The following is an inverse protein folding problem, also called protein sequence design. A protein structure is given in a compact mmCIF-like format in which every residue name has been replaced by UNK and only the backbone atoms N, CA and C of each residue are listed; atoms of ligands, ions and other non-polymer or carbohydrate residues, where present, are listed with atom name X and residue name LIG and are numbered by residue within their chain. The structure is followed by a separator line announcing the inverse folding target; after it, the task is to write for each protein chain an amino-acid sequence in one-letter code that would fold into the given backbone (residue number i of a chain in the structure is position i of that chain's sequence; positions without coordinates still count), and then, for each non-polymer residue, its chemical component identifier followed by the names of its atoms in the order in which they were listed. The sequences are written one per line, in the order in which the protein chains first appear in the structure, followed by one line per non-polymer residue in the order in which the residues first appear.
data_IF_885856065758
#
_entry.id   IF_885856065758
#
_cell.length_a   1.000
_cell.length_b   1.000
_cell.length_c   1.000
_cell.angle_alpha   90.00
_cell.angle_beta   90.00
_cell.angle_gamma   90.00
#
_symmetry.space_group_name_H-M   'P 1'
#
loop_
_entity.id
_entity.type
_entity.pdbx_description
1 polymer ?
#
# COMPACT_ATOMS: atom_id res chain seq x y z
N UNK A 1 8.00 27.04 38.94
CA UNK A 1 6.84 26.90 38.58
C UNK A 1 7.42 26.23 36.93
N UNK A 2 6.54 24.94 36.89
CA UNK A 2 6.78 23.76 36.16
C UNK A 2 5.80 23.21 35.51
N UNK A 3 4.80 24.24 35.01
CA UNK A 3 3.92 24.06 34.33
C UNK A 3 3.95 23.57 33.22
N UNK A 4 3.18 22.27 33.14
CA UNK A 4 2.83 21.71 31.70
C UNK A 4 2.17 22.35 30.78
N UNK A 5 2.94 22.86 29.59
CA UNK A 5 2.27 23.81 28.67
C UNK A 5 0.69 22.95 28.32
N UNK A 6 0.59 21.81 28.82
CA UNK A 6 -0.47 21.18 28.56
C UNK A 6 -2.26 20.91 29.42
N UNK A 7 -1.64 22.25 30.72
CA UNK A 7 -2.26 22.52 31.84
C UNK A 7 -2.98 23.66 30.94
N UNK A 8 -4.92 23.23 31.10
CA UNK A 8 -5.43 24.41 30.37
C UNK A 8 -6.07 24.54 29.48
N UNK A 9 -5.12 23.54 28.12
CA UNK A 9 -5.70 23.21 26.66
C UNK A 9 -6.96 22.82 26.85
N UNK A 10 -7.96 22.82 26.05
CA UNK A 10 -9.04 21.78 25.88
C UNK A 10 -7.99 20.64 25.14
N UNK A 11 -8.20 19.51 25.47
CA UNK A 11 -7.37 18.56 24.53
C UNK A 11 -8.30 18.43 23.45
N UNK A 12 -9.71 18.71 23.07
CA UNK A 12 -10.28 18.65 21.96
C UNK A 12 -9.90 19.57 20.70
N UNK A 13 -9.71 20.74 20.76
CA UNK A 13 -8.78 21.75 19.82
C UNK A 13 -7.81 21.43 19.29
N UNK A 14 -6.78 20.22 19.64
CA UNK A 14 -5.89 19.36 19.23
C UNK A 14 -4.62 20.45 18.75
N UNK A 15 -4.92 22.10 19.01
CA UNK A 15 -3.59 23.11 18.82
C UNK A 15 -2.62 22.36 19.07
N UNK A 16 -2.86 21.84 20.64
CA UNK A 16 -0.77 21.50 20.82
C UNK A 16 -0.44 20.09 20.27
N UNK A 17 -1.48 19.36 19.72
CA UNK A 17 -0.84 18.28 19.19
C UNK A 17 -0.29 18.61 17.75
N UNK A 18 -1.18 19.66 17.12
CA UNK A 18 -0.70 20.39 15.79
C UNK A 18 1.17 20.74 15.62
N UNK A 19 0.92 21.75 16.87
CA UNK A 19 2.56 22.60 17.03
C UNK A 19 3.27 21.64 17.37
N UNK A 20 3.12 20.23 18.16
CA UNK A 20 3.90 19.68 18.66
C UNK A 20 4.43 18.62 17.35
N UNK A 21 3.56 17.94 16.35
CA UNK A 21 3.65 17.59 15.36
C UNK A 21 4.20 18.29 14.28
N UNK A 22 4.23 19.45 14.32
CA UNK A 22 5.19 20.63 13.56
C UNK A 22 6.77 20.61 14.10
N UNK A 23 7.18 20.44 15.38
CA UNK A 23 8.18 20.22 15.96
C UNK A 23 8.86 18.99 15.72
N UNK A 24 8.06 17.90 15.34
CA UNK A 24 8.65 16.50 15.18
C UNK A 24 9.30 16.86 14.21
N UNK A 25 8.26 17.24 13.11
CA UNK A 25 9.00 17.76 11.51
C UNK A 25 9.92 18.42 11.45
N UNK A 26 10.01 19.38 12.13
CA UNK A 26 11.25 20.83 11.74
C UNK A 26 12.52 19.40 12.48
N UNK A 27 12.02 18.98 13.75
CA UNK A 27 13.87 17.97 13.88
C UNK A 27 13.82 16.95 13.10
N UNK A 28 13.13 16.38 12.32
CA UNK A 28 13.18 14.81 11.71
C UNK A 28 13.80 15.80 10.41
N UNK A 29 13.76 16.85 9.74
CA UNK A 29 14.19 17.22 8.55
C UNK A 29 15.43 18.16 9.28
N UNK A 30 15.72 18.33 10.14
CA UNK A 30 17.59 19.15 10.47
C UNK A 30 18.13 17.99 11.30
N UNK A 31 17.53 16.95 12.34
CA UNK A 31 18.48 16.04 12.20
C UNK A 31 18.73 14.72 11.64
N UNK A 32 17.81 14.26 10.62
CA UNK A 32 17.68 12.97 10.25
C UNK A 32 18.33 13.09 9.16
N UNK A 33 18.01 13.63 8.50
CA UNK A 33 17.82 14.13 6.71
C UNK A 33 19.22 14.10 6.17
N UNK A 34 20.06 13.59 5.04
CA UNK A 34 20.73 13.26 4.57
C UNK A 34 20.93 13.75 3.42
N UNK A 35 20.84 15.34 2.58
CA UNK A 35 20.90 15.78 1.15
C UNK A 35 21.14 15.02 0.09
N UNK A 36 22.58 14.51 0.37
CA UNK A 36 23.12 13.87 -0.50
C UNK A 36 22.65 12.03 -0.60
N UNK A 37 22.02 11.70 0.22
CA UNK A 37 20.99 10.49 0.03
C UNK A 37 19.60 10.60 -0.22
N UNK A 38 19.17 12.09 0.19
CA UNK A 38 17.39 11.88 0.02
C UNK A 38 16.61 11.17 1.00
N UNK A 39 17.11 10.60 1.89
CA UNK A 39 16.64 9.82 2.89
C UNK A 39 16.85 10.00 4.22
N UNK A 40 16.04 9.21 5.41
CA UNK A 40 16.38 9.89 6.92
C UNK A 40 17.38 8.68 7.46
N UNK A 41 18.27 8.92 8.45
CA UNK A 41 18.76 8.12 8.80
C UNK A 41 19.26 8.04 10.78
N UNK A 42 18.90 7.63 11.14
CA UNK A 42 18.81 7.30 13.05
C UNK A 42 20.15 8.44 13.63
N UNK A 43 20.17 9.22 14.34
CA UNK A 43 21.34 9.33 15.39
C UNK A 43 21.80 8.75 16.18
N UNK A 44 23.70 8.55 16.35
CA UNK A 44 24.26 8.03 17.33
C UNK A 44 24.29 9.45 18.34
N UNK A 45 24.83 8.65 19.49
CA UNK A 45 24.68 9.61 20.80
C UNK A 45 25.89 10.76 20.28
N UNK A 46 26.83 10.36 19.62
CA UNK A 46 27.81 11.19 19.51
C UNK A 46 26.77 12.76 17.77
N UNK A 47 25.94 12.25 17.96
CA UNK A 47 25.27 13.23 16.90
C UNK A 47 25.53 12.43 15.48
N UNK A 48 25.97 11.75 15.31
CA UNK A 48 26.61 11.23 13.68
C UNK A 48 25.12 10.54 13.06
N UNK A 49 25.45 10.51 11.81
CA UNK A 49 24.52 9.82 11.15
C UNK A 49 24.49 8.78 11.09
N UNK A 50 23.55 7.16 11.32
CA UNK A 50 23.45 6.02 11.54
C UNK A 50 23.51 5.74 10.10
N UNK A 51 24.34 5.85 8.93
CA UNK A 51 24.47 5.33 7.52
C UNK A 51 23.71 3.96 6.96
N UNK A 52 22.74 3.63 7.88
CA UNK A 52 22.14 2.20 7.36
C UNK A 52 20.78 2.67 6.60
N UNK A 53 20.82 2.22 5.53
CA UNK A 53 19.61 2.38 4.83
C UNK A 53 18.65 1.46 5.09
N UNK A 54 17.81 1.19 5.85
CA UNK A 54 16.66 0.59 6.41
C UNK A 54 14.96 0.96 6.14
N UNK A 55 14.16 0.08 6.61
CA UNK A 55 12.87 -0.14 6.74
C UNK A 55 12.53 1.27 7.53
N UNK A 56 13.21 2.35 7.97
CA UNK A 56 12.95 3.63 8.87
C UNK A 56 12.48 4.72 7.71
N UNK A 57 13.02 4.15 5.94
CA UNK A 57 12.55 5.29 5.28
C UNK A 57 11.05 4.94 4.96
N UNK A 58 10.88 3.98 4.88
CA UNK A 58 9.48 3.54 4.91
C UNK A 58 8.09 3.77 6.43
N UNK A 59 8.39 3.65 7.54
CA UNK A 59 7.94 4.65 8.67
C UNK A 59 8.20 5.84 8.56
N UNK A 60 8.98 6.72 8.26
CA UNK A 60 8.94 8.35 8.10
C UNK A 60 7.63 8.68 6.85
N UNK A 61 7.85 7.79 5.68
CA UNK A 61 6.85 8.25 4.69
C UNK A 61 5.49 7.76 4.88
N UNK A 62 5.28 6.69 5.77
CA UNK A 62 3.91 6.05 6.46
C UNK A 62 3.47 7.26 7.85
N UNK A 63 3.98 8.14 8.21
CA UNK A 63 3.84 9.82 8.63
C UNK A 63 3.55 10.87 7.77
N UNK A 64 3.28 10.80 6.52
CA UNK A 64 3.39 11.46 5.68
C UNK A 64 4.14 12.50 5.39
N UNK A 65 5.77 12.16 5.46
CA UNK A 65 6.30 13.21 5.55
C UNK A 65 7.12 13.74 4.38
N UNK A 66 7.34 14.62 3.29
CA UNK A 66 7.59 15.02 2.20
C UNK A 66 6.09 15.31 1.07
N UNK A 67 6.18 15.47 -0.11
CA UNK A 67 5.09 15.64 -0.86
C UNK A 67 5.36 14.29 -2.22
N UNK A 68 4.31 14.59 -2.80
CA UNK A 68 4.79 13.68 -3.65
C UNK A 68 5.69 13.25 -4.43
N UNK A 69 6.67 14.70 -4.63
CA UNK A 69 7.72 14.83 -5.57
C UNK A 69 8.60 13.73 -4.58
N UNK A 70 8.83 14.28 -3.50
CA UNK A 70 9.87 13.59 -2.83
C UNK A 70 9.19 12.20 -2.61
N UNK A 71 8.14 11.41 -2.95
CA UNK A 71 7.98 10.47 -2.58
C UNK A 71 8.22 9.17 -3.56
N UNK A 72 7.88 9.85 -4.75
CA UNK A 72 7.93 9.66 -6.10
C UNK A 72 9.86 9.20 -6.16
N UNK A 73 10.88 9.86 -5.75
CA UNK A 73 12.02 10.07 -5.66
C UNK A 73 12.72 8.98 -4.66
N UNK A 74 12.13 8.92 -3.50
CA UNK A 74 12.08 7.80 -2.28
C UNK A 74 11.96 6.51 -3.70
N UNK A 75 10.85 6.35 -3.79
CA UNK A 75 10.56 5.10 -5.12
C UNK A 75 11.61 4.98 -6.14
N UNK A 76 11.63 5.67 -6.35
CA UNK A 76 12.85 5.61 -7.75
C UNK A 76 14.25 5.22 -7.04
N UNK A 77 14.49 5.77 -6.62
CA UNK A 77 16.05 5.78 -5.98
C UNK A 77 16.13 4.46 -4.64
N UNK A 78 15.16 3.75 -3.77
CA UNK A 78 15.15 3.11 -3.03
C UNK A 78 14.10 2.09 -2.96
N UNK A 79 12.75 2.30 -3.16
CA UNK A 79 11.84 1.47 -2.89
C UNK A 79 11.42 0.81 -4.21
N UNK A 80 11.29 0.81 -5.14
CA UNK A 80 11.66 -0.08 -6.69
C UNK A 80 12.66 0.00 -7.03
N UNK A 81 13.36 -0.22 -6.40
CA UNK A 81 14.94 -0.39 -6.84
C UNK A 81 15.66 -1.72 -6.19
N UNK A 82 15.99 -2.56 -7.05
CA UNK A 82 16.32 -4.08 -7.10
C UNK A 82 17.36 -4.41 -6.19
N UNK A 83 18.58 -3.52 -6.15
CA UNK A 83 19.83 -3.34 -5.53
C UNK A 83 19.51 -2.97 -4.04
N UNK A 84 18.03 -2.35 -4.03
CA UNK A 84 17.82 -1.48 -2.30
C UNK A 84 16.85 -2.35 -1.83
N UNK A 85 16.10 -2.09 -1.77
CA UNK A 85 14.82 -2.18 -1.37
C UNK A 85 13.58 -3.95 -1.63
N UNK A 86 13.62 -3.70 -3.27
CA UNK A 86 13.01 -4.38 -3.74
C UNK A 86 13.29 -6.30 -4.01
N UNK A 87 12.95 -6.81 -3.49
CA UNK A 87 13.37 -8.00 -3.42
C UNK A 87 12.43 -8.82 -4.43
N UNK A 88 12.37 -10.20 -4.68
CA UNK A 88 11.01 -10.90 -5.46
C UNK A 88 10.20 -10.96 -4.51
N UNK A 89 10.21 -10.58 -3.36
CA UNK A 89 8.95 -11.57 -2.18
C UNK A 89 9.08 -10.46 -1.34
N UNK A 90 8.91 -9.07 -1.80
CA UNK A 90 8.56 -7.78 -1.04
C UNK A 90 9.60 -6.72 -0.70
N UNK A 91 9.72 -6.14 -0.26
CA UNK A 91 9.84 -4.57 0.74
C UNK A 91 11.19 -5.50 2.21
N UNK A 92 12.69 -5.68 1.45
CA UNK A 92 13.58 -6.24 3.24
C UNK A 92 13.63 -4.88 3.72
N UNK A 93 13.96 -5.45 4.84
CA UNK A 93 14.04 -4.54 6.20
C UNK A 93 15.47 -3.68 5.95
N UNK A 94 16.27 -4.10 5.11
CA UNK A 94 17.70 -3.40 4.79
C UNK A 94 17.50 -3.35 3.39
N UNK A 95 18.72 -2.10 3.13
CA UNK A 95 18.99 -2.24 1.54
C UNK A 95 19.82 -4.10 1.16
N UNK A 96 19.29 -4.19 -0.05
CA UNK A 96 19.85 -5.10 -0.42
C UNK A 96 21.71 -5.19 -0.86
N UNK A 97 22.20 -4.21 -1.29
CA UNK A 97 23.36 -3.69 -1.43
C UNK A 97 24.17 -3.21 -0.17
N UNK A 98 23.44 -2.72 1.15
CA UNK A 98 23.78 -2.62 2.15
C UNK A 98 25.18 -3.96 2.61
N UNK A 99 26.82 -3.97 3.32
CA UNK A 99 27.45 -5.06 3.34
C UNK A 99 27.05 -5.67 5.20
N UNK A 100 26.12 -4.98 5.36
CA UNK A 100 25.67 -5.73 6.55
C UNK A 100 24.21 -6.20 6.26
N UNK A 101 23.94 -6.54 5.03
CA UNK A 101 22.91 -7.52 4.88
C UNK A 101 22.67 -8.67 5.14
N UNK A 102 21.71 -9.17 6.36
CA UNK A 102 21.66 -10.20 7.17
C UNK A 102 20.90 -10.86 5.97
N UNK A 103 21.40 -11.92 5.56
CA UNK A 103 20.75 -13.11 4.39
C UNK A 103 19.67 -14.02 5.52
N UNK A 104 20.33 -14.73 6.38
CA UNK A 104 19.54 -15.57 7.52
C UNK A 104 18.15 -15.37 7.67
N UNK A 105 16.85 -15.57 6.74
CA UNK A 105 15.46 -15.22 7.31
C UNK A 105 15.35 -15.99 8.66
N UNK A 106 15.75 -17.14 9.07
CA UNK A 106 15.13 -18.20 9.96
C UNK A 106 15.38 -17.64 11.35
N UNK A 107 15.91 -16.02 11.59
CA UNK A 107 16.10 -15.67 13.05
C UNK A 107 15.58 -14.27 13.11
N UNK A 108 15.17 -13.94 14.21
CA UNK A 108 14.76 -12.65 14.23
C UNK A 108 15.33 -11.77 13.90
N UNK A 109 15.10 -11.13 12.99
CA UNK A 109 15.82 -9.85 12.43
C UNK A 109 15.61 -8.56 11.15
N UNK A 110 16.06 -7.82 11.78
CA UNK A 110 15.97 -6.69 11.12
C UNK A 110 16.51 -6.32 9.87
N UNK A 111 17.75 -7.04 9.83
CA UNK A 111 19.43 -6.99 8.86
C UNK A 111 19.05 -6.99 7.46
N UNK A 112 17.69 -7.69 6.95
CA UNK A 112 17.82 -7.89 5.76
C UNK A 112 15.86 -8.81 5.40
N UNK A 113 15.79 -9.58 5.84
CA UNK A 113 14.27 -10.36 5.61
C UNK A 113 12.84 -9.29 5.39
N UNK A 114 12.33 -9.88 4.48
CA UNK A 114 10.61 -8.96 4.63
C UNK A 114 9.83 -9.28 5.72
N UNK A 115 9.58 -8.31 6.50
CA UNK A 115 9.53 -7.91 7.42
C UNK A 115 7.79 -7.95 7.47
N UNK A 116 6.74 -8.61 8.09
CA UNK A 116 5.60 -8.29 8.00
C UNK A 116 5.20 -6.84 8.81
N UNK A 117 5.67 -6.58 9.45
CA UNK A 117 5.47 -5.30 9.88
C UNK A 117 6.14 -3.88 9.24
N UNK A 118 7.32 -4.51 8.31
CA UNK A 118 7.27 -3.00 7.45
C UNK A 118 6.19 -3.34 6.55
N UNK A 119 5.69 -4.13 5.93
CA UNK A 119 4.76 -4.37 4.86
C UNK A 119 3.37 -4.28 5.25
N UNK A 120 3.14 -4.40 6.46
CA UNK A 120 1.53 -4.00 6.73
C UNK A 120 1.69 -2.37 7.34
N UNK A 121 2.53 -1.69 7.02
CA UNK A 121 2.72 -0.16 7.22
C UNK A 121 3.48 0.54 5.70
N UNK A 122 3.95 -0.08 4.40
CA UNK A 122 3.87 0.52 3.75
C UNK A 122 2.63 1.15 2.80
N UNK A 123 1.36 0.47 2.83
CA UNK A 123 0.18 0.58 2.33
C UNK A 123 0.06 2.24 2.55
N UNK A 124 -0.06 2.58 3.59
CA UNK A 124 -0.52 4.17 3.59
C UNK A 124 0.28 5.22 2.83
N UNK A 125 1.61 5.73 2.79
CA UNK A 125 2.25 5.81 2.10
C UNK A 125 2.27 6.03 0.67
N UNK A 126 2.24 4.69 0.04
CA UNK A 126 1.81 4.38 -1.42
C UNK A 126 0.60 5.28 -1.88
N UNK A 127 -0.60 4.80 -1.32
CA UNK A 127 -1.96 5.51 -1.69
C UNK A 127 -1.73 7.06 -1.15
N UNK A 128 -1.79 7.71 -0.09
CA UNK A 128 -1.67 8.79 0.38
C UNK A 128 -1.11 9.92 -1.21
N UNK A 129 0.06 9.16 -1.87
CA UNK A 129 0.86 9.47 -3.07
C UNK A 129 0.30 9.25 -4.28
N UNK A 130 -0.96 8.62 -4.40
CA UNK A 130 -1.15 7.97 -5.18
C UNK A 130 -0.46 6.42 -6.22
N UNK A 131 0.70 6.23 -5.74
CA UNK A 131 0.93 5.12 -6.32
C UNK A 131 0.69 3.92 -5.76
N UNK A 132 -0.50 3.40 -6.17
CA UNK A 132 -1.27 1.95 -6.10
C UNK A 132 -0.78 1.03 -6.92
N UNK A 133 -0.42 1.20 -8.35
CA UNK A 133 0.06 0.04 -8.90
C UNK A 133 1.38 -0.47 -8.63
N UNK A 134 2.20 0.41 -7.87
CA UNK A 134 3.67 0.00 -7.45
C UNK A 134 3.51 -0.90 -6.30
N UNK A 135 2.32 -0.09 -5.30
CA UNK A 135 2.04 -1.55 -4.06
C UNK A 135 1.26 -2.39 -4.50
N UNK A 136 0.55 -2.55 -5.44
CA UNK A 136 -0.26 -4.43 -6.36
C UNK A 136 1.12 -4.66 -6.94
N UNK A 137 2.17 -4.24 -7.44
CA UNK A 137 3.05 -5.21 -7.93
C UNK A 137 3.96 -5.84 -6.86
N UNK A 138 4.49 -4.98 -5.95
CA UNK A 138 5.18 -5.67 -4.40
C UNK A 138 4.23 -6.59 -3.86
N UNK A 139 2.81 -6.23 -3.76
CA UNK A 139 2.14 -7.25 -3.15
C UNK A 139 1.69 -9.02 -4.00
N UNK A 140 2.01 -8.97 -4.82
CA UNK A 140 1.65 -10.04 -6.18
C UNK A 140 2.42 -11.08 -5.23
N UNK A 141 3.93 -11.19 -5.80
CA UNK A 141 4.72 -12.33 -5.49
C UNK A 141 4.44 -12.48 -3.82
N UNK A 142 4.27 -11.81 -2.86
CA UNK A 142 3.85 -11.84 -1.12
C UNK A 142 2.81 -12.40 -0.83
N UNK A 143 1.95 -11.92 -1.68
CA UNK A 143 0.55 -12.89 -1.81
C UNK A 143 0.57 -14.32 -2.05
N UNK A 144 1.20 -14.41 -3.41
CA UNK A 144 1.87 -15.90 -3.47
C UNK A 144 2.15 -16.81 -2.68
N UNK A 145 3.24 -16.10 -1.86
CA UNK A 145 4.08 -16.96 -1.02
C UNK A 145 3.31 -16.93 0.11
N UNK A 146 2.59 -16.28 0.94
CA UNK A 146 1.78 -16.60 1.93
C UNK A 146 0.62 -17.45 1.72
N UNK A 147 -0.33 -17.62 0.38
CA UNK A 147 -1.19 -18.08 -0.25
C UNK A 147 -1.03 -20.00 -0.27
N UNK A 148 0.47 -20.06 -0.15
CA UNK A 148 1.32 -21.33 -0.44
C UNK A 148 2.12 -22.00 1.15
N UNK A 149 2.14 -20.62 1.81
CA UNK A 149 2.73 -21.14 3.27
C UNK A 149 1.47 -21.70 3.98
N UNK A 150 2.24 -22.80 4.79
CA UNK A 150 1.41 -23.31 6.04
C UNK A 150 1.12 -22.91 7.22
N UNK A 151 1.35 -21.59 7.34
CA UNK A 151 1.28 -20.93 8.35
C UNK A 151 2.03 -19.44 8.10
N UNK A 152 1.34 -18.42 9.41
CA UNK A 152 2.19 -16.99 9.04
C UNK A 152 2.96 -16.35 9.62
N UNK A 153 4.05 -16.70 9.07
CA UNK A 153 5.37 -16.12 9.83
C UNK A 153 5.66 -14.59 10.22
N UNK A 154 6.53 -14.48 10.72
CA UNK A 154 7.19 -13.12 11.14
C UNK A 154 7.48 -12.49 9.92
N UNK A 155 8.52 -12.89 8.88
CA UNK A 155 8.95 -12.85 7.68
C UNK A 155 8.87 -13.92 6.32
N UNK A 156 9.64 -12.93 5.50
CA UNK A 156 10.31 -14.15 4.51
C UNK A 156 11.20 -14.10 3.98
N UNK A 157 11.65 -15.12 3.32
CA UNK A 157 13.39 -15.40 2.42
C UNK A 157 12.85 -13.94 1.37
N UNK A 158 13.56 -13.30 1.24
CA UNK A 158 13.49 -12.37 0.28
C UNK A 158 14.05 -12.62 -0.86
N UNK A 159 14.19 -13.76 -1.42
CA UNK A 159 14.26 -14.49 -3.36
C UNK A 159 13.61 -16.18 -2.71
N UNK A 160 13.39 -16.45 -2.28
CA UNK A 160 12.52 -17.76 -2.14
C UNK A 160 11.32 -17.50 -1.41
N UNK A 161 10.89 -16.47 -1.21
CA UNK A 161 9.69 -16.42 -0.48
C UNK A 161 9.19 -17.46 0.53
N UNK A 162 10.27 -18.13 1.14
CA UNK A 162 9.82 -18.96 2.65
C UNK A 162 9.24 -18.92 3.43
N UNK A 163 8.58 -19.26 3.88
CA UNK A 163 8.09 -18.62 5.32
C UNK A 163 8.80 -18.47 6.40
N UNK A 164 9.26 -17.69 7.22
CA UNK A 164 10.69 -17.37 8.15
C UNK A 164 10.41 -17.23 8.88
N UNK A 165 11.13 -17.29 10.65
CA UNK A 165 10.85 -17.50 11.77
C UNK A 165 9.07 -17.05 12.33
N UNK A 166 9.26 -17.65 12.96
CA UNK A 166 7.86 -17.32 13.88
C UNK A 166 6.50 -18.35 13.18
N UNK A 167 5.43 -18.85 13.87
CA UNK A 167 4.41 -19.14 12.99
C UNK A 167 2.86 -18.82 12.97
N UNK A 168 3.01 -17.82 13.84
CA UNK A 168 1.22 -17.10 14.05
C UNK A 168 1.63 -15.76 14.73
N UNK A 169 2.30 -15.44 13.75
CA UNK A 169 2.29 -13.60 13.56
C UNK A 169 1.11 -12.56 13.21
N UNK A 170 0.93 -12.21 14.26
CA UNK A 170 -0.59 -11.23 13.87
C UNK A 170 -0.01 -10.29 12.78
N UNK A 171 1.22 -9.41 12.46
CA UNK A 171 1.14 -9.05 11.65
C UNK A 171 1.22 -9.43 9.70
N UNK A 172 1.61 -10.59 10.11
CA UNK A 172 1.77 -11.40 8.89
C UNK A 172 0.31 -11.88 8.80
N UNK A 173 -0.92 -12.22 9.50
CA UNK A 173 -2.06 -12.25 9.09
C UNK A 173 -2.75 -11.06 8.78
N UNK A 174 -2.61 -9.49 9.51
CA UNK A 174 -2.72 -8.74 9.00
C UNK A 174 -2.30 -7.90 7.87
N UNK A 175 -1.83 -8.31 7.49
CA UNK A 175 -1.49 -7.55 6.14
C UNK A 175 -1.51 -8.91 4.90
N UNK A 176 -2.05 -9.87 5.06
CA UNK A 176 -2.68 -11.03 4.11
C UNK A 176 -4.13 -10.62 4.03
N UNK A 177 -4.81 -10.80 5.18
CA UNK A 177 -5.92 -9.70 5.35
C UNK A 177 -6.45 -8.23 4.25
N UNK A 178 -5.73 -7.14 5.04
CA UNK A 178 -5.23 -6.29 3.86
C UNK A 178 -4.78 -5.83 2.37
N UNK A 179 -3.87 -6.84 2.11
CA UNK A 179 -3.42 -6.93 0.74
C UNK A 179 -4.76 -7.88 -0.25
N UNK A 180 -5.73 -8.63 0.58
CA UNK A 180 -6.58 -9.18 -0.07
C UNK A 180 -7.68 -8.18 -0.70
N UNK A 181 -8.07 -7.34 0.55
CA UNK A 181 -9.22 -6.28 0.17
C UNK A 181 -8.63 -5.51 -0.52
N UNK A 182 -7.50 -4.76 -0.46
CA UNK A 182 -6.53 -3.90 -1.16
C UNK A 182 -6.43 -4.59 -2.99
N UNK A 183 -5.97 -5.65 -2.90
CA UNK A 183 -6.00 -6.29 -4.72
C UNK A 183 -7.11 -6.85 -5.30
N UNK A 184 -8.03 -7.25 -4.34
CA UNK A 184 -9.18 -8.08 -4.91
C UNK A 184 -10.31 -8.38 -3.56
N UNK A 185 -10.64 -7.43 -3.08
CA UNK A 185 -12.05 -7.19 -1.85
C UNK A 185 -12.28 -6.13 -1.61
N UNK A 186 -13.12 -5.78 -0.76
CA UNK A 186 -13.77 -4.22 -0.35
C UNK A 186 -12.77 -4.16 0.65
N UNK A 187 -12.62 -2.83 0.31
CA UNK A 187 -11.71 -2.23 1.74
C UNK A 187 -12.63 -0.61 2.20
N UNK A 188 -13.36 -0.84 3.60
CA UNK A 188 -14.07 0.59 4.27
C UNK A 188 -12.70 1.65 4.12
N UNK A 189 -12.94 2.72 3.98
CA UNK A 189 -12.00 3.30 3.92
C UNK A 189 -12.12 4.48 5.42
N UNK A 190 -11.30 4.79 6.17
CA UNK A 190 -11.82 6.45 7.14
C UNK A 190 -12.59 7.20 6.66
N UNK A 191 -12.10 7.90 5.52
CA UNK A 191 -12.57 9.21 4.94
C UNK A 191 -14.07 9.00 3.99
N UNK A 192 -14.75 7.80 4.67
CA UNK A 192 -16.16 7.35 4.34
C UNK A 192 -16.41 6.52 3.10
N UNK A 193 -15.17 6.86 2.08
CA UNK A 193 -15.18 5.60 1.14
C UNK A 193 -15.11 4.30 0.98
N UNK A 194 -15.59 3.23 0.16
CA UNK A 194 -15.88 2.33 0.24
C UNK A 194 -15.32 1.77 -1.04
N UNK A 195 -14.04 0.74 -1.17
CA UNK A 195 -13.22 0.75 -2.72
C UNK A 195 -13.48 -1.02 -2.76
N UNK A 196 -13.82 -1.46 -4.42
CA UNK A 196 -13.97 -2.51 -4.66
C UNK A 196 -12.63 -2.40 -5.49
N UNK A 197 -11.57 -3.83 -5.07
CA UNK A 197 -10.55 -3.65 -6.05
C UNK A 197 -10.48 -4.80 -7.11
N UNK A 198 -10.57 -4.88 -8.69
CA UNK A 198 -10.74 -6.07 -9.23
C UNK A 198 -9.32 -6.38 -9.93
N UNK A 199 -8.06 -6.71 -9.08
CA UNK A 199 -6.96 -7.01 -9.53
C UNK A 199 -6.66 -8.60 -9.39
N UNK A 200 -8.22 -9.46 -9.80
CA UNK A 200 -8.55 -10.74 -9.54
C UNK A 200 -6.65 -11.81 -9.46
N UNK A 201 -6.32 -12.16 -8.40
CA UNK A 201 -5.19 -13.76 -8.25
C UNK A 201 -5.22 -14.58 -9.45
N UNK A 202 -6.25 -14.27 -10.47
CA UNK A 202 -5.53 -15.44 -11.93
C UNK A 202 -4.46 -15.06 -12.58
N UNK A 203 -3.70 -14.00 -12.14
CA UNK A 203 -2.16 -14.03 -12.30
C UNK A 203 -0.88 -14.38 -11.59
N UNK A 204 -1.83 -14.74 -10.38
CA UNK A 204 -0.48 -15.39 -9.54
C UNK A 204 0.43 -16.63 -10.09
N UNK A 205 1.45 -16.77 -9.05
CA UNK A 205 2.10 -18.39 -9.17
C UNK A 205 1.69 -19.06 -9.03
N UNK A 206 2.04 -20.28 -8.90
CA UNK A 206 1.95 -21.95 -8.72
C UNK A 206 0.52 -21.92 -8.44
N UNK A 207 0.62 -22.63 -7.14
CA UNK A 207 -1.15 -23.26 -7.22
C UNK A 207 -2.25 -21.90 -6.26
N UNK A 208 -0.96 -20.90 -5.81
CA UNK A 208 -2.25 -19.84 -5.37
C UNK A 208 -3.34 -19.19 -6.48
N UNK A 209 -2.82 -19.54 -7.93
CA UNK A 209 -3.70 -18.91 -9.03
C UNK A 209 -5.30 -19.57 -9.01
N UNK A 210 -6.01 -18.34 -8.56
CA UNK A 210 -7.54 -18.89 -8.65
C UNK A 210 -7.71 -18.52 -9.94
N UNK A 211 -9.21 -19.07 -10.56
CA UNK A 211 -9.92 -18.63 -11.58
C UNK A 211 -10.72 -17.20 -11.56
N UNK A 212 -11.30 -17.09 -10.51
CA UNK A 212 -12.22 -16.40 -10.26
C UNK A 212 -12.21 -16.04 -8.32
N UNK A 213 -12.46 -15.03 -8.25
CA UNK A 213 -12.50 -14.90 -6.73
C UNK A 213 -14.10 -14.22 -6.46
N UNK A 214 -14.47 -14.14 -4.89
CA UNK A 214 -15.65 -13.62 -4.46
C UNK A 214 -15.51 -13.35 -3.11
N UNK A 215 -16.25 -12.41 -3.28
CA UNK A 215 -15.50 -11.38 -1.76
C UNK A 215 -17.26 -10.55 -1.07
N UNK A 216 -17.43 -10.57 -0.07
CA UNK A 216 -18.72 -10.03 0.98
C UNK A 216 -18.65 -9.04 2.09
N UNK A 217 -18.89 -8.30 1.93
CA UNK A 217 -18.56 -7.38 3.26
C UNK A 217 -20.09 -6.46 3.72
N UNK A 218 -20.42 -6.58 5.16
CA UNK A 218 -21.19 -5.90 5.57
C UNK A 218 -20.98 -4.14 5.96
N UNK A 219 -21.21 -3.34 5.12
CA UNK A 219 -20.50 -1.85 5.48
C UNK A 219 -21.53 -1.11 5.87
N UNK A 220 -21.60 -0.45 7.41
CA UNK A 220 -22.67 0.42 8.07
C UNK A 220 -24.39 -0.14 7.61
N UNK A 221 -24.46 -1.29 7.63
CA UNK A 221 -25.22 -2.35 7.59
C UNK A 221 -26.09 -2.71 6.20
N UNK A 222 -25.23 -2.01 5.06
CA UNK A 222 -25.08 -2.78 3.70
C UNK A 222 -24.46 -3.57 3.05
N UNK A 223 -25.04 -4.91 2.45
CA UNK A 223 -24.04 -6.10 2.22
C UNK A 223 -23.87 -5.66 1.03
N UNK A 224 -22.49 -5.53 0.68
CA UNK A 224 -21.68 -5.41 -0.56
C UNK A 224 -21.16 -6.78 -1.15
N UNK A 225 -20.77 -7.01 -2.20
CA UNK A 225 -20.30 -8.05 -2.73
C UNK A 225 -20.03 -7.63 -4.13
N UNK A 226 -18.55 -8.26 -4.10
CA UNK A 226 -17.61 -8.42 -5.45
C UNK A 226 -17.46 -9.58 -5.91
N UNK A 227 -17.25 -10.04 -7.22
CA UNK A 227 -17.08 -11.25 -8.01
C UNK A 227 -15.92 -10.26 -9.26
N UNK A 228 -14.73 -11.52 -8.95
CA UNK A 228 -13.63 -11.36 -10.15
C UNK A 228 -13.44 -12.35 -10.56
N UNK A 229 -12.84 -12.04 -11.85
CA UNK A 229 -12.63 -13.52 -13.08
C UNK A 229 -11.25 -12.41 -13.79
N UNK A 230 -10.88 -13.34 -14.83
CA UNK A 230 -9.71 -12.93 -15.47
C UNK A 230 -10.13 -11.49 -16.49
N UNK A 231 -10.97 -11.18 -16.72
CA UNK A 231 -11.57 -10.46 -17.69
C UNK A 231 -12.42 -8.91 -16.60
N UNK A 232 -12.83 -9.32 -16.02
CA UNK A 232 -13.72 -8.62 -14.75
C UNK A 232 -14.01 -8.30 -13.60
N UNK A 233 -14.56 -7.05 -12.63
CA UNK A 233 -14.83 -7.72 -11.53
C UNK A 233 -16.36 -7.05 -11.64
N UNK A 234 -17.53 -7.45 -11.04
CA UNK A 234 -18.90 -7.17 -10.27
C UNK A 234 -19.29 -6.44 -9.35
N UNK A 235 -19.96 -6.07 -8.75
CA UNK A 235 -20.31 -5.29 -7.49
C UNK A 235 -21.50 -5.51 -7.23
N UNK A 236 -22.22 -6.17 -6.23
CA UNK A 236 -23.58 -5.92 -5.92
C UNK A 236 -23.56 -5.07 -4.75
N UNK A 237 -25.13 -4.70 -4.52
CA UNK A 237 -25.47 -3.77 -3.14
C UNK A 237 -26.53 -4.44 -2.71
N UNK A 238 -26.93 -5.15 -1.63
CA UNK A 238 -28.10 -6.11 -1.11
C UNK A 238 -28.54 -7.12 -2.23
N UNK A 239 -27.86 -7.58 -2.93
CA UNK A 239 -28.12 -8.53 -4.22
C UNK A 239 -28.55 -7.81 -5.46
N UNK A 240 -28.29 -6.44 -5.26
CA UNK A 240 -28.72 -5.69 -6.61
C UNK A 240 -27.24 -5.47 -7.17
N UNK A 241 -27.57 -5.63 -8.55
CA UNK A 241 -26.21 -5.31 -9.37
C UNK A 241 -25.87 -3.69 -9.30
N UNK A 242 -24.72 -3.54 -9.01
CA UNK A 242 -23.99 -1.58 -8.88
C UNK A 242 -23.31 -1.57 -10.04
N UNK A 243 -22.50 -2.08 -9.90
CA UNK A 243 -21.53 -1.98 -10.73
C UNK A 243 -20.74 -3.01 -11.54
N UNK A 244 -19.70 -2.64 -12.27
CA UNK A 244 -18.69 -3.72 -13.15
C UNK A 244 -17.43 -3.24 -14.03
N UNK A 245 -16.42 -3.23 -13.57
CA UNK A 245 -15.09 -2.69 -14.50
C UNK A 245 -14.19 -3.95 -14.93
N UNK A 246 -13.31 -3.67 -15.80
CA UNK A 246 -12.16 -4.69 -15.93
C UNK A 246 -11.09 -5.11 -14.88
N UNK A 247 -10.62 -5.69 -15.22
CA UNK A 247 -9.62 -6.60 -14.26
C UNK A 247 -8.72 -5.65 -14.32
N UNK A 248 -7.96 -5.45 -13.02
CA UNK A 248 -6.94 -4.90 -12.97
C UNK A 248 -7.26 -3.09 -12.52
N UNK A 249 -8.19 -2.83 -12.16
CA UNK A 249 -9.06 -1.40 -12.19
C UNK A 249 -9.88 -1.82 -10.65
N UNK A 250 -9.81 -0.67 -10.00
CA UNK A 250 -10.47 -0.21 -8.58
C UNK A 250 -11.70 0.43 -8.81
N UNK A 251 -12.88 0.33 -8.63
CA UNK A 251 -14.27 1.29 -7.95
C UNK A 251 -14.34 1.59 -6.63
N UNK A 252 -13.90 2.95 -6.67
CA UNK A 252 -14.31 3.95 -5.12
C UNK A 252 -16.25 4.52 -5.23
N UNK A 253 -16.48 4.21 -4.11
CA UNK A 253 -18.07 4.31 -3.79
C UNK A 253 -17.80 5.29 -2.59
N UNK A 254 -19.26 5.75 -1.95
CA UNK A 254 -19.09 6.14 -0.80
C UNK A 254 -19.86 5.07 -0.20
N UNK A 255 -20.60 5.60 1.43
CA UNK A 255 -20.91 4.14 2.34
C UNK A 255 -22.47 3.85 1.19
N UNK A 256 -22.91 4.85 0.85
CA UNK A 256 -23.88 4.86 0.52
C UNK A 256 -23.96 3.46 -0.96
N UNK A 257 -23.07 3.45 -1.75
CA UNK A 257 -22.76 2.93 -3.02
C UNK A 257 -22.65 3.89 -3.85
N UNK A 258 -22.56 4.77 -4.13
CA UNK A 258 -22.65 5.96 -4.96
C UNK A 258 -20.88 6.04 -5.82
N UNK A 259 -21.08 5.74 -6.79
CA UNK A 259 -19.89 5.44 -7.37
C UNK A 259 -19.27 7.09 -7.31
N UNK A 260 -17.74 7.07 -7.21
CA UNK A 260 -16.83 8.01 -6.54
C UNK A 260 -15.61 8.01 -7.82
N UNK A 261 -15.03 7.23 -8.10
CA UNK A 261 -14.05 6.84 -9.14
C UNK A 261 -13.63 6.03 -9.31
N UNK A 262 -12.45 4.94 -10.37
CA UNK A 262 -12.21 4.47 -10.84
C UNK A 262 -10.37 4.74 -11.29
N UNK A 263 -10.03 3.59 -10.48
CA UNK A 263 -8.27 3.79 -10.69
C UNK A 263 -7.56 2.49 -11.13
N UNK A 264 -6.55 2.79 -12.00
CA UNK A 264 -5.79 1.69 -12.58
C UNK A 264 -5.08 1.26 -11.24
N UNK A 265 -4.90 0.01 -10.80
CA UNK A 265 -4.15 -0.82 -9.59
C UNK A 265 -2.82 -1.47 -10.84
N UNK A 266 -3.53 -1.99 -11.68
CA UNK A 266 -2.23 -2.95 -12.92
C UNK A 266 -0.89 -1.99 -13.35
N UNK A 267 0.03 -2.89 -12.89
CA UNK A 267 1.69 -2.15 -13.38
C UNK A 267 1.61 -2.23 -15.03
N UNK A 268 0.11 -2.44 -16.14
CA UNK A 268 0.34 -2.29 -17.40
C UNK A 268 -0.98 -1.35 -17.17
N UNK A 269 -1.27 -1.09 -18.58
CA UNK A 269 -2.54 -0.09 -18.44
C UNK A 269 -3.79 -1.18 -18.92
N UNK A 270 -4.71 -0.95 -18.36
CA UNK A 270 -6.45 -1.27 -18.01
C UNK A 270 -7.11 -0.98 -19.10
N UNK A 271 -7.79 -1.59 -20.29
CA UNK A 271 -9.11 -1.32 -21.11
C UNK A 271 -10.04 -1.89 -20.68
N UNK A 272 -11.21 -1.41 -21.05
CA UNK A 272 -12.24 -2.42 -20.83
C UNK A 272 -14.00 -1.09 -20.79
N UNK A 273 -14.83 -1.94 -20.01
CA UNK A 273 -16.07 -1.08 -20.11
C UNK A 273 -16.09 -0.81 -18.50
N UNK A 274 -16.29 0.52 -17.66
CA UNK A 274 -17.03 0.67 -17.04
C UNK A 274 -18.40 0.92 -16.69
N UNK A 275 -19.51 -0.30 -15.82
CA UNK A 275 -20.76 0.19 -16.11
C UNK A 275 -21.16 0.16 -14.32
N UNK A 276 -22.10 1.42 -14.58
CA UNK A 276 -22.64 1.86 -13.77
C UNK A 276 -24.40 2.08 -13.80
N UNK A 277 -24.84 2.43 -12.62
CA UNK A 277 -26.63 2.79 -12.69
C UNK A 277 -26.40 3.76 -13.86
N UNK A 278 -25.44 4.95 -13.83
CA UNK A 278 -26.04 6.24 -14.33
C UNK A 278 -25.59 6.10 -15.96
N UNK A 279 -24.72 5.21 -15.86
CA UNK A 279 -24.27 4.72 -17.32
C UNK A 279 -23.26 3.82 -17.53
N UNK A 280 -22.91 3.58 -19.28
CA UNK A 280 -21.88 3.05 -19.83
C UNK A 280 -20.30 3.43 -20.10
N UNK A 281 -19.31 3.26 -20.13
CA UNK A 281 -18.43 4.29 -20.60
C UNK A 281 -17.10 3.18 -20.99
N UNK A 282 -16.38 3.48 -22.14
CA UNK A 282 -15.31 2.53 -22.09
C UNK A 282 -14.45 3.71 -21.44
N UNK A 283 -12.94 2.38 -20.97
CA UNK A 283 -12.18 3.39 -19.70
C UNK A 283 -10.81 2.34 -20.39
N UNK A 284 -9.99 3.80 -20.06
CA UNK A 284 -8.16 3.07 -20.55
C UNK A 284 -7.61 4.09 -19.37
N UNK A 285 -6.96 3.18 -18.47
CA UNK A 285 -6.37 3.65 -17.14
C UNK A 285 -4.59 2.92 -17.49
N UNK A 286 -4.07 3.49 -17.60
CA UNK A 286 -2.78 3.80 -17.10
C UNK A 286 -2.39 3.40 -15.48
N UNK A 287 -1.34 2.68 -15.46
CA UNK A 287 -0.89 2.38 -13.97
C UNK A 287 -1.13 3.59 -12.96
N UNK A 288 -2.20 3.56 -12.12
CA UNK A 288 -2.02 5.07 -11.29
C UNK A 288 -2.93 6.23 -11.52
N UNK A 289 -3.51 5.93 -12.93
CA UNK A 289 -4.40 6.63 -13.45
C UNK A 289 -5.57 6.53 -12.41
N UNK A 290 -6.31 7.96 -12.23
CA UNK A 290 -7.54 8.35 -11.84
C UNK A 290 -8.45 8.93 -12.62
N UNK A 291 -9.93 8.30 -12.90
CA UNK A 291 -11.05 8.77 -13.52
C UNK A 291 -12.27 9.22 -12.36
N UNK A 292 -12.48 10.54 -11.75
CA UNK A 292 -13.18 10.88 -11.09
C UNK A 292 -14.59 10.49 -11.92
N UNK A 293 -15.98 10.07 -11.30
CA UNK A 293 -17.08 9.81 -12.16
C UNK A 293 -18.18 11.16 -11.96
N UNK A 294 -18.05 12.11 -12.61
CA UNK A 294 -19.00 13.08 -13.15
C UNK A 294 -20.18 13.05 -13.25
N UNK A 295 -21.08 13.92 -13.43
CA UNK A 295 -22.42 13.83 -14.34
C UNK A 295 -22.20 13.42 -15.92
N UNK A 296 -21.34 13.69 -16.37
CA UNK A 296 -20.80 13.86 -17.62
C UNK A 296 -19.93 12.87 -18.30
N UNK A 297 -19.60 11.68 -16.92
CA UNK A 297 -18.87 10.66 -17.20
C UNK A 297 -17.38 10.63 -16.43
N UNK A 298 -16.72 9.49 -16.68
CA UNK A 298 -15.55 9.61 -16.23
C UNK A 298 -14.14 10.85 -16.70
N UNK A 299 -13.91 11.29 -15.87
CA UNK A 299 -12.92 12.81 -16.44
C UNK A 299 -11.42 12.23 -15.50
N UNK A 300 -10.68 12.71 -16.03
CA UNK A 300 -8.99 12.33 -15.79
C UNK A 300 -8.81 13.17 -14.76
N UNK A 301 -7.98 13.29 -13.60
CA UNK A 301 -7.82 13.67 -13.14
C UNK A 301 -5.66 13.32 -12.62
N UNK A 302 -4.73 14.54 -11.93
CA UNK A 302 -3.89 14.34 -12.37
C UNK A 302 -3.24 13.11 -10.99
N UNK A 303 -2.29 12.09 -12.23
CA UNK A 303 -2.04 11.12 -11.53
C UNK A 303 -0.66 10.81 -11.37
N UNK A 304 0.10 10.39 -10.18
CA UNK A 304 1.77 9.83 -10.41
C UNK A 304 1.96 9.28 -11.75
N UNK A 305 2.67 8.95 -12.15
CA UNK A 305 3.58 8.76 -12.98
C UNK A 305 3.98 6.80 -12.34
N UNK A 306 3.46 5.95 -12.94
CA UNK A 306 4.49 4.75 -12.71
C UNK A 306 5.92 4.52 -12.55
N UNK A 307 6.01 4.05 -11.56
CA UNK A 307 8.10 3.91 -11.53
C UNK A 307 7.74 2.44 -11.20
N UNK A 308 8.72 2.09 -12.36
CA UNK A 308 8.79 0.31 -12.83
C UNK A 308 9.94 -0.07 -11.72
N UNK A 309 10.55 -1.54 -11.33
CA UNK A 309 11.59 -1.59 -11.23
C UNK A 309 12.88 -1.25 -11.51
N UNK A 310 13.58 -1.13 -10.96
CA UNK A 310 15.16 -0.49 -11.36
C UNK A 310 16.39 -1.30 -10.78
N UNK A 311 16.79 -1.26 -11.80
CA UNK A 311 18.71 -1.97 -11.16
C UNK A 311 19.48 -0.77 -10.88
#
# INVERSE_FOLDING_TARGET
DDADPRDGADPHDGAAWRAAAQRSRAALAEQCWHDGDGTWYDRAAGGELVRIQSDVLLRVLACEIGDGALFTAALERYLMHTRKFLAHYGLTSLALDDPRFEANAARNSWGGPVNFLTMVRAPHAFEHHGHVAELALIAGPVLTALAEADHFPQCLDPWSGEAAYGERYSPGILWFLDAVERCFGILPRPDGAVWFSGLTPTRLDGAARATAVAYARTVDGVRFELAGDDEQARVWRDGAPLASFPRGARLETDRAGEPLAVVGLAAGTVRGTLTTPSGSWPIELAPNARLELTPDGPAPVPSPRFVPPRH
#
